data_IF_299217625190
#
_entry.id   IF_299217625190
#
_cell.length_a   1.000
_cell.length_b   1.000
_cell.length_c   1.000
_cell.angle_alpha   90.00
_cell.angle_beta   90.00
_cell.angle_gamma   90.00
#
_symmetry.space_group_name_H-M   'P 1'
#
loop_
_entity.id
_entity.type
_entity.pdbx_description
1 polymer ?
#
# COMPACT_ATOMS: atom_id res chain seq x y z
N UNK A 1 -40.27 -11.21 -36.33
CA UNK A 1 -38.67 -11.34 -36.69
C UNK A 1 -37.44 -10.39 -35.51
N UNK A 2 -38.11 -9.44 -35.33
CA UNK A 2 -37.47 -8.30 -34.15
C UNK A 2 -37.65 -8.70 -32.77
N UNK A 3 -38.78 -9.11 -32.21
CA UNK A 3 -39.03 -9.81 -30.78
C UNK A 3 -38.22 -11.38 -30.66
N UNK A 4 -37.66 -11.95 -31.48
CA UNK A 4 -36.98 -13.19 -30.91
C UNK A 4 -35.42 -12.35 -30.79
N UNK A 5 -34.98 -11.51 -31.47
CA UNK A 5 -33.79 -10.89 -31.43
C UNK A 5 -33.73 -10.68 -30.04
N UNK A 6 -34.76 -9.44 -29.80
CA UNK A 6 -34.41 -9.06 -28.65
C UNK A 6 -34.08 -10.16 -27.31
N UNK A 7 -34.93 -11.64 -27.60
CA UNK A 7 -35.20 -12.13 -26.57
C UNK A 7 -33.80 -13.25 -26.02
N UNK A 8 -33.07 -12.93 -27.77
CA UNK A 8 -31.94 -14.11 -27.84
C UNK A 8 -30.72 -12.60 -26.77
N UNK A 9 -31.06 -11.59 -26.94
CA UNK A 9 -29.77 -10.76 -26.55
C UNK A 9 -29.98 -10.87 -25.14
N UNK A 10 -31.38 -10.68 -24.66
CA UNK A 10 -31.39 -10.69 -23.22
C UNK A 10 -30.41 -12.12 -22.80
N UNK A 11 -30.72 -12.98 -23.32
CA UNK A 11 -30.35 -14.74 -22.52
C UNK A 11 -28.73 -14.67 -22.78
N UNK A 12 -27.94 -13.89 -24.00
CA UNK A 12 -26.29 -14.07 -23.41
C UNK A 12 -26.21 -12.98 -22.16
N UNK A 13 -27.07 -12.50 -22.20
CA UNK A 13 -26.45 -11.23 -20.89
C UNK A 13 -26.50 -12.30 -19.30
N UNK A 14 -27.48 -13.13 -19.45
CA UNK A 14 -27.89 -14.00 -17.95
C UNK A 14 -26.66 -14.74 -17.65
N UNK A 15 -25.75 -15.19 -18.42
CA UNK A 15 -24.62 -16.75 -18.66
C UNK A 15 -23.53 -15.44 -18.08
N UNK A 16 -23.13 -14.51 -17.94
CA UNK A 16 -21.97 -13.58 -17.63
C UNK A 16 -21.83 -13.71 -16.07
N UNK A 17 -23.20 -14.22 -15.04
CA UNK A 17 -23.05 -13.85 -14.16
C UNK A 17 -22.54 -14.93 -12.89
N UNK A 18 -21.68 -15.90 -13.39
CA UNK A 18 -20.96 -16.73 -12.84
C UNK A 18 -19.70 -16.26 -11.72
N UNK A 19 -20.20 -15.12 -10.94
CA UNK A 19 -19.54 -14.39 -9.66
C UNK A 19 -18.49 -15.97 -9.49
N UNK A 20 -17.04 -16.39 -9.73
CA UNK A 20 -15.99 -16.73 -9.28
C UNK A 20 -16.07 -16.74 -7.73
N UNK A 21 -16.53 -18.68 -6.77
CA UNK A 21 -16.53 -19.16 -6.22
C UNK A 21 -15.37 -18.35 -5.35
N UNK A 22 -15.09 -17.35 -4.28
CA UNK A 22 -14.22 -17.61 -3.08
C UNK A 22 -13.56 -18.48 -2.89
N UNK A 23 -12.28 -18.81 -3.95
CA UNK A 23 -11.22 -19.70 -3.49
C UNK A 23 -11.14 -19.67 -1.92
N UNK A 24 -11.48 -20.96 -1.17
CA UNK A 24 -11.25 -21.12 0.26
C UNK A 24 -9.53 -20.88 0.06
N UNK A 25 -9.29 -20.04 0.82
CA UNK A 25 -7.50 -19.78 1.18
C UNK A 25 -7.02 -21.33 1.72
N UNK A 26 -6.00 -21.65 1.31
CA UNK A 26 -5.73 -23.04 1.61
C UNK A 26 -5.02 -22.80 2.90
N UNK A 27 -5.26 -23.53 4.33
CA UNK A 27 -4.82 -23.32 5.62
C UNK A 27 -3.22 -23.94 5.29
N UNK A 28 -2.86 -22.40 5.51
CA UNK A 28 -1.20 -22.30 5.26
C UNK A 28 -0.52 -22.60 6.63
N UNK A 29 0.17 -22.94 6.73
CA UNK A 29 0.78 -23.72 8.06
C UNK A 29 1.52 -22.52 8.25
N UNK A 30 1.40 -21.43 8.36
CA UNK A 30 2.20 -20.03 8.15
C UNK A 30 1.51 -19.47 9.57
N UNK A 31 3.15 -19.40 10.47
CA UNK A 31 2.76 -19.06 11.38
C UNK A 31 2.02 -17.63 11.81
N UNK A 32 0.75 -17.63 12.29
CA UNK A 32 0.05 -16.57 12.83
C UNK A 32 0.68 -15.71 13.60
N UNK A 33 1.33 -14.53 13.53
CA UNK A 33 1.79 -13.72 14.32
C UNK A 33 0.73 -12.46 14.76
N UNK A 34 0.66 -12.13 16.14
CA UNK A 34 -0.36 -10.95 16.55
C UNK A 34 0.89 -9.89 17.12
N UNK A 35 0.07 -8.39 16.93
CA UNK A 35 0.48 -7.33 17.11
C UNK A 35 0.36 -7.06 18.79
N UNK A 36 1.48 -7.32 19.06
CA UNK A 36 1.14 -6.79 20.64
C UNK A 36 1.74 -5.42 20.51
N UNK A 37 2.54 -4.81 19.84
CA UNK A 37 2.66 -3.64 20.18
C UNK A 37 2.98 -2.65 18.70
N UNK A 38 2.36 -1.54 17.95
CA UNK A 38 2.80 -0.83 17.13
C UNK A 38 2.99 0.70 17.37
N UNK A 39 4.36 0.86 16.82
CA UNK A 39 4.37 2.43 17.32
C UNK A 39 3.98 3.09 15.92
N UNK A 40 3.86 4.54 16.16
CA UNK A 40 2.94 5.42 15.34
C UNK A 40 4.80 5.39 14.36
N UNK A 41 3.67 5.24 12.77
CA UNK A 41 5.34 5.50 11.85
C UNK A 41 4.54 6.50 10.73
N UNK A 42 5.27 7.69 10.41
CA UNK A 42 4.87 8.47 9.27
C UNK A 42 4.70 8.05 7.71
N UNK A 43 4.21 8.55 6.89
CA UNK A 43 3.92 7.53 5.04
C UNK A 43 5.48 6.83 4.92
N UNK A 44 5.03 6.02 3.76
CA UNK A 44 6.41 5.21 3.22
C UNK A 44 6.92 6.06 2.34
N UNK A 45 8.15 6.72 2.09
CA UNK A 45 8.41 7.44 1.36
C UNK A 45 9.27 6.56 0.17
N UNK A 46 9.37 6.81 -1.10
CA UNK A 46 10.17 6.22 -2.16
C UNK A 46 11.11 6.96 -2.82
N UNK A 47 12.09 6.36 -2.71
CA UNK A 47 13.49 6.83 -3.08
C UNK A 47 13.47 6.86 -4.34
N UNK A 48 13.03 6.20 -5.20
CA UNK A 48 13.35 5.41 -6.39
C UNK A 48 15.30 4.52 -6.59
N UNK A 49 15.50 5.50 -8.05
CA UNK A 49 16.66 4.99 -7.73
C UNK A 49 18.34 5.96 -6.99
N UNK A 50 17.32 6.41 -6.32
CA UNK A 50 18.12 7.31 -5.87
C UNK A 50 19.48 6.44 -4.75
N UNK A 51 20.61 6.48 -4.40
CA UNK A 51 21.64 6.09 -3.51
C UNK A 51 21.36 6.50 -2.46
N UNK A 52 20.46 7.08 -1.71
CA UNK A 52 20.09 7.98 -0.66
C UNK A 52 19.62 7.15 0.31
N UNK A 53 19.41 6.03 0.33
CA UNK A 53 18.62 5.10 0.94
C UNK A 53 18.99 5.33 2.48
N UNK A 54 20.15 5.65 3.04
CA UNK A 54 20.66 5.98 4.49
C UNK A 54 20.09 7.54 5.07
N UNK A 55 19.78 8.20 3.76
CA UNK A 55 19.23 9.44 4.30
C UNK A 55 17.45 9.66 4.43
N UNK A 56 17.06 8.44 3.71
CA UNK A 56 15.58 8.03 3.58
C UNK A 56 15.35 7.37 5.22
N UNK A 57 15.85 6.53 5.44
CA UNK A 57 15.68 5.92 6.73
C UNK A 57 16.09 6.59 8.05
N UNK A 58 17.11 7.36 7.44
CA UNK A 58 17.34 7.62 9.06
C UNK A 58 16.52 9.61 8.97
N UNK A 59 16.13 9.95 8.32
CA UNK A 59 14.71 10.97 8.06
C UNK A 59 13.81 10.08 8.33
N UNK A 60 12.78 9.21 8.11
CA UNK A 60 11.77 8.28 8.22
C UNK A 60 11.59 8.26 9.61
N UNK A 61 12.77 7.78 9.73
CA UNK A 61 12.75 7.61 11.67
C UNK A 61 12.83 8.65 12.35
N UNK A 62 13.40 10.09 12.38
CA UNK A 62 13.67 11.21 13.14
C UNK A 62 12.02 11.63 13.27
N UNK A 63 11.10 11.39 11.79
CA UNK A 63 10.16 12.11 11.72
C UNK A 63 9.02 10.94 12.48
N UNK A 64 9.23 9.70 12.76
CA UNK A 64 8.17 8.81 13.64
C UNK A 64 8.72 9.23 15.14
N UNK A 65 9.69 9.73 15.15
CA UNK A 65 10.05 9.99 16.64
C UNK A 65 9.26 11.17 16.91
N UNK A 66 9.07 12.71 15.94
CA UNK A 66 8.59 13.17 16.12
C UNK A 66 7.24 13.39 16.58
N UNK A 67 6.62 12.49 15.46
CA UNK A 67 5.22 12.04 15.65
C UNK A 67 4.84 11.32 16.64
N UNK A 68 5.78 10.64 17.33
CA UNK A 68 5.58 10.12 18.66
C UNK A 68 5.49 10.92 19.82
N UNK A 69 6.48 12.04 19.59
CA UNK A 69 6.24 12.88 20.82
C UNK A 69 5.84 14.24 20.39
N UNK A 70 5.08 14.60 19.62
CA UNK A 70 4.26 15.69 19.16
C UNK A 70 3.05 15.30 18.93
N UNK A 71 2.36 14.35 18.54
CA UNK A 71 1.07 13.92 17.77
C UNK A 71 1.40 14.80 16.50
N UNK A 72 2.39 15.42 15.75
CA UNK A 72 2.35 16.09 14.53
C UNK A 72 3.29 15.50 13.75
N UNK A 73 2.60 15.18 12.23
CA UNK A 73 3.62 14.62 10.79
C UNK A 73 4.01 15.85 10.35
N UNK A 74 5.27 15.83 10.17
CA UNK A 74 6.28 16.56 9.58
C UNK A 74 7.05 15.91 8.76
N UNK A 75 6.78 16.56 7.56
CA UNK A 75 7.90 15.81 6.00
C UNK A 75 9.17 16.95 5.93
N UNK A 76 10.07 15.76 6.45
CA UNK A 76 11.74 16.52 6.50
C UNK A 76 12.32 16.43 4.77
N UNK A 77 12.83 16.78 4.55
CA UNK A 77 13.54 17.05 2.98
C UNK A 77 14.75 16.55 2.58
N UNK A 78 14.48 15.25 2.26
CA UNK A 78 16.11 14.52 2.17
C UNK A 78 16.77 14.71 1.27
N UNK A 79 16.31 15.44 0.07
CA UNK A 79 17.35 16.32 -1.03
C UNK A 79 18.13 17.25 -0.34
N UNK A 80 17.39 17.98 1.04
CA UNK A 80 18.38 18.70 1.83
C UNK A 80 19.58 18.51 2.31
N UNK A 81 19.23 17.43 3.03
CA UNK A 81 20.27 16.58 3.65
C UNK A 81 21.28 16.10 2.80
N UNK A 82 20.94 15.40 1.83
CA UNK A 82 22.01 14.58 0.51
C UNK A 82 22.64 15.53 -0.14
N UNK A 83 21.80 17.03 -0.44
CA UNK A 83 22.74 17.95 -0.81
C UNK A 83 23.70 18.52 0.02
N UNK A 84 23.31 18.72 1.80
CA UNK A 84 24.36 19.17 2.41
C UNK A 84 25.61 18.03 2.66
N UNK A 85 25.17 16.91 2.43
CA UNK A 85 26.42 15.73 2.86
C UNK A 85 27.21 15.58 1.66
N UNK A 86 26.87 15.57 0.28
CA UNK A 86 27.90 15.88 -0.71
C UNK A 86 28.62 17.22 -1.47
N UNK A 87 28.62 18.04 -0.67
CA UNK A 87 29.09 19.99 -0.77
C UNK A 87 30.18 19.74 0.58
#
# INVERSE_FOLDING_TARGET
MKKILTLALLAVFAMSANAAKPKKAASSNKPVFTTIKENPITSIKDQNRSGTCWDYSTLSYFESEILKATGKTYDLCESFVANKTYM
#
